data_IF_160703401048
#
_entry.id   IF_160703401048
#
_cell.length_a   1.000
_cell.length_b   1.000
_cell.length_c   1.000
_cell.angle_alpha   90.00
_cell.angle_beta   90.00
_cell.angle_gamma   90.00
#
_symmetry.space_group_name_H-M   'P 1'
#
loop_
_entity.id
_entity.type
_entity.pdbx_description
1 polymer ?
#
# COMPACT_ATOMS: atom_id res chain seq x y z
N UNK A 1 -87.37 -18.23 -4.43
CA UNK A 1 -86.14 -18.37 -5.60
C UNK A 1 -85.61 -17.48 -5.85
N UNK A 2 -84.36 -16.82 -5.46
CA UNK A 2 -83.36 -16.06 -5.86
C UNK A 2 -82.13 -16.31 -5.43
N UNK A 3 -81.03 -15.94 -5.97
CA UNK A 3 -79.34 -16.22 -5.75
C UNK A 3 -79.64 -14.89 -6.87
N UNK A 4 -77.72 -14.38 -6.65
CA UNK A 4 -76.92 -14.25 -5.72
C UNK A 4 -76.66 -13.34 -4.86
N UNK A 5 -75.34 -13.30 -3.74
CA UNK A 5 -73.77 -12.71 -4.34
C UNK A 5 -72.88 -13.40 -3.52
N UNK A 6 -72.09 -13.78 -4.34
CA UNK A 6 -70.40 -13.73 -3.38
C UNK A 6 -69.47 -12.71 -3.31
N UNK A 7 -69.23 -12.38 -2.35
CA UNK A 7 -68.53 -11.42 -2.23
C UNK A 7 -66.87 -11.81 -2.12
N UNK A 8 -66.18 -11.02 -2.88
CA UNK A 8 -64.64 -11.19 -3.60
C UNK A 8 -64.23 -10.52 -2.85
N UNK A 9 -63.25 -11.42 -1.95
CA UNK A 9 -61.92 -11.02 -1.01
C UNK A 9 -60.77 -10.19 -1.75
N UNK A 10 -60.57 -8.93 -2.00
CA UNK A 10 -59.81 -8.32 -2.26
C UNK A 10 -58.46 -8.96 -1.45
N UNK A 11 -57.54 -9.88 -2.50
CA UNK A 11 -55.89 -10.04 -1.90
C UNK A 11 -55.36 -8.71 -2.24
N UNK A 12 -55.24 -7.95 -1.19
CA UNK A 12 -53.91 -6.83 -1.23
C UNK A 12 -52.32 -7.78 -0.97
N UNK A 13 -51.94 -7.57 -2.53
CA UNK A 13 -50.68 -7.51 -2.63
C UNK A 13 -49.91 -6.37 -2.69
N UNK A 14 -49.33 -6.83 -1.00
CA UNK A 14 -47.99 -6.00 -0.47
C UNK A 14 -46.57 -5.70 -1.45
N UNK A 15 -46.64 -5.14 -2.59
CA UNK A 15 -45.42 -4.78 -3.27
C UNK A 15 -44.30 -4.65 -2.22
N UNK A 16 -43.68 -5.52 -1.68
CA UNK A 16 -42.10 -4.97 -1.00
C UNK A 16 -41.12 -4.61 -2.24
N UNK A 17 -41.15 -2.89 -1.67
CA UNK A 17 -40.06 -2.36 -2.03
C UNK A 17 -38.94 -2.97 -1.96
N UNK A 18 -37.62 -2.82 -2.80
CA UNK A 18 -36.14 -3.21 -2.29
C UNK A 18 -35.82 -2.11 -1.41
N UNK A 19 -35.53 -3.04 0.00
CA UNK A 19 -35.00 -1.83 0.82
C UNK A 19 -33.37 -2.58 0.57
N UNK A 20 -32.73 -1.60 0.63
CA UNK A 20 -31.09 -1.61 0.93
C UNK A 20 -30.38 -1.80 -0.30
N UNK A 21 -30.67 -0.26 -1.28
CA UNK A 21 -28.85 -0.52 -2.28
C UNK A 21 -28.35 1.14 -1.67
N UNK A 22 -29.79 2.07 -1.47
CA UNK A 22 -29.23 3.02 -1.53
C UNK A 22 -28.13 3.78 -0.45
N UNK A 23 -28.26 3.38 0.65
CA UNK A 23 -27.36 3.14 1.71
C UNK A 23 -25.63 2.97 1.74
N UNK A 24 -25.70 2.03 0.86
CA UNK A 24 -24.09 1.22 0.44
C UNK A 24 -23.33 2.59 -0.65
N UNK A 25 -24.09 2.65 -1.42
CA UNK A 25 -23.50 3.73 -2.55
C UNK A 25 -23.58 5.11 -2.11
N UNK A 26 -24.14 5.37 -0.87
CA UNK A 26 -23.83 7.22 -0.37
C UNK A 26 -22.51 6.93 0.68
N UNK A 27 -22.54 5.71 1.21
CA UNK A 27 -21.34 5.47 2.68
C UNK A 27 -19.95 5.19 1.12
N UNK A 28 -20.19 4.13 0.36
CA UNK A 28 -19.16 4.09 -0.87
C UNK A 28 -18.71 5.53 -1.34
N UNK A 29 -19.39 6.27 -1.54
CA UNK A 29 -19.13 7.84 -2.85
C UNK A 29 -18.30 8.53 -0.79
N UNK A 30 -19.22 8.52 -0.21
CA UNK A 30 -18.37 9.56 1.05
C UNK A 30 -17.30 8.88 1.72
N UNK A 31 -17.09 7.66 1.42
CA UNK A 31 -15.57 7.14 1.53
C UNK A 31 -14.88 7.26 0.55
N UNK A 32 -15.06 7.20 -0.76
CA UNK A 32 -14.19 7.85 -1.92
C UNK A 32 -13.81 9.06 -2.09
N UNK A 33 -15.11 9.90 -1.30
CA UNK A 33 -13.91 11.79 -1.10
C UNK A 33 -13.12 11.54 -0.04
N UNK A 34 -13.18 10.92 1.09
CA UNK A 34 -12.29 11.20 2.06
C UNK A 34 -11.00 10.45 1.63
N UNK A 35 -10.99 9.82 0.35
CA UNK A 35 -9.65 8.95 -0.36
C UNK A 35 -9.25 9.83 -1.51
N UNK A 36 -9.96 10.81 -1.86
CA UNK A 36 -9.27 11.54 -2.94
C UNK A 36 -8.09 11.81 -2.94
N UNK A 37 -7.33 11.69 -3.97
CA UNK A 37 -6.09 12.26 -3.72
C UNK A 37 -5.60 12.54 -4.78
N UNK A 38 -5.41 14.51 -4.57
CA UNK A 38 -4.41 15.02 -5.77
C UNK A 38 -3.42 14.78 -5.89
N UNK A 39 -2.64 13.55 -5.77
CA UNK A 39 -1.36 13.25 -5.78
C UNK A 39 -1.58 12.47 -7.22
N UNK A 40 -0.82 12.70 -7.93
CA UNK A 40 -0.45 12.65 -9.57
C UNK A 40 0.57 11.37 -9.44
N UNK A 41 0.21 10.63 -10.70
CA UNK A 41 1.93 9.84 -11.38
C UNK A 41 2.97 10.29 -11.05
N UNK A 42 2.99 11.73 -11.49
CA UNK A 42 4.23 12.58 -11.47
C UNK A 42 4.82 12.79 -9.67
N UNK A 43 4.35 12.92 -8.51
CA UNK A 43 4.29 13.21 -7.58
C UNK A 43 4.93 12.56 -6.94
N UNK A 44 4.61 11.03 -7.12
CA UNK A 44 5.05 9.80 -6.90
C UNK A 44 6.21 9.48 -7.54
N UNK A 45 6.57 9.84 -8.97
CA UNK A 45 7.55 9.81 -9.79
C UNK A 45 8.60 10.93 -8.97
N UNK A 46 8.63 11.64 -8.45
CA UNK A 46 9.29 12.85 -8.14
C UNK A 46 9.47 12.57 -6.65
N UNK A 47 9.06 11.33 -6.18
CA UNK A 47 9.73 11.38 -4.76
C UNK A 47 10.39 9.90 -4.94
N UNK A 48 9.70 9.09 -5.46
CA UNK A 48 10.44 8.08 -6.19
C UNK A 48 12.19 8.12 -6.27
N UNK A 49 12.25 8.75 -7.32
CA UNK A 49 13.50 9.45 -7.98
C UNK A 49 14.33 9.66 -7.07
N UNK A 50 15.61 8.68 -7.42
CA UNK A 50 16.66 9.04 -6.77
C UNK A 50 16.80 9.83 -5.18
N UNK A 51 16.06 8.56 -4.42
CA UNK A 51 15.84 9.05 -3.13
C UNK A 51 16.07 8.03 -2.10
N UNK A 52 16.58 8.28 -1.32
CA UNK A 52 16.80 6.81 -0.11
C UNK A 52 15.66 7.33 0.94
N UNK A 53 14.92 6.05 1.52
CA UNK A 53 13.87 6.57 2.13
C UNK A 53 14.02 5.75 3.53
N UNK A 54 14.00 5.93 4.45
CA UNK A 54 13.92 4.89 5.75
C UNK A 54 12.22 4.78 6.48
N UNK A 55 12.27 3.67 6.58
CA UNK A 55 11.02 3.37 7.63
C UNK A 55 10.65 2.32 8.92
N UNK A 56 10.15 2.92 10.04
CA UNK A 56 10.30 1.74 11.23
C UNK A 56 8.95 1.84 11.64
N UNK A 57 8.49 0.44 12.53
CA UNK A 57 7.98 0.24 13.02
C UNK A 57 8.17 -1.14 13.90
N UNK A 58 7.33 -1.56 15.01
CA UNK A 58 8.23 -2.78 15.63
C UNK A 58 7.91 -4.01 15.38
N UNK A 59 6.69 -4.39 14.11
CA UNK A 59 7.04 -5.23 13.15
C UNK A 59 8.22 -5.71 12.72
N UNK A 60 8.57 -4.34 11.65
CA UNK A 60 9.69 -4.52 10.58
C UNK A 60 11.15 -4.34 11.07
N UNK A 61 11.02 -3.29 12.17
CA UNK A 61 12.39 -2.78 12.48
C UNK A 61 12.33 -1.79 11.10
N UNK A 62 13.94 -1.10 11.50
CA UNK A 62 14.42 -0.28 10.68
C UNK A 62 14.56 -0.68 9.36
N UNK A 63 14.49 -0.35 8.08
CA UNK A 63 14.08 -0.30 6.59
C UNK A 63 14.75 0.80 6.30
N UNK A 64 15.61 0.79 5.51
CA UNK A 64 16.50 1.46 3.96
C UNK A 64 16.20 1.03 3.00
N UNK A 65 15.78 2.33 2.15
CA UNK A 65 15.71 1.66 0.81
C UNK A 65 15.87 2.81 -0.15
N UNK A 66 16.76 2.51 -1.33
CA UNK A 66 17.03 3.35 -2.37
C UNK A 66 16.47 2.89 -3.35
N UNK A 67 15.85 4.03 -4.02
CA UNK A 67 14.88 4.12 -5.32
C UNK A 67 15.12 5.00 -6.50
N UNK A 68 15.56 4.49 -7.81
CA UNK A 68 15.98 5.03 -8.81
C UNK A 68 15.26 5.55 -9.44
N UNK A 69 15.08 6.15 -10.27
CA UNK A 69 14.30 6.94 -11.74
C UNK A 69 13.91 5.85 -12.17
N UNK A 70 14.99 4.98 -12.43
CA UNK A 70 14.28 4.05 -13.74
C UNK A 70 13.15 2.64 -13.37
N UNK A 71 12.71 2.94 -11.75
CA UNK A 71 11.62 1.90 -11.25
C UNK A 71 12.60 0.77 -10.66
N UNK A 72 13.72 0.63 -10.36
CA UNK A 72 14.70 0.10 -9.61
C UNK A 72 14.31 0.15 -8.03
N UNK A 73 14.35 -0.58 -7.10
CA UNK A 73 14.77 -0.45 -5.59
C UNK A 73 15.75 -1.19 -5.01
N UNK A 74 16.14 -0.75 -4.14
CA UNK A 74 17.48 -1.77 -3.43
C UNK A 74 17.01 -1.54 -1.66
N UNK A 75 16.39 -2.75 -1.33
CA UNK A 75 15.83 -2.79 0.29
C UNK A 75 17.26 -3.41 1.18
N UNK A 76 17.73 -2.69 2.23
CA UNK A 76 18.51 -3.17 3.11
C UNK A 76 17.23 -3.34 4.48
N UNK A 77 16.75 -4.72 4.85
CA UNK A 77 16.60 -4.93 5.46
C UNK A 77 17.04 -5.61 6.97
N UNK A 78 16.36 -5.21 8.19
CA UNK A 78 16.91 -6.08 9.47
C UNK A 78 17.36 -7.36 9.25
N UNK A 79 18.45 -7.84 9.52
CA UNK A 79 18.88 -9.12 9.81
C UNK A 79 19.28 -9.76 8.28
N UNK A 80 18.81 -8.78 7.31
CA UNK A 80 19.63 -9.61 5.94
C UNK A 80 21.32 -9.54 5.48
N UNK A 81 21.66 -10.06 4.85
CA UNK A 81 23.38 -10.29 4.82
C UNK A 81 22.99 -9.93 3.28
N UNK A 82 22.32 -9.22 2.78
CA UNK A 82 22.28 -9.11 1.28
C UNK A 82 21.17 -7.59 1.42
N UNK A 83 21.55 -7.03 0.01
CA UNK A 83 20.88 -5.93 -0.12
C UNK A 83 19.77 -6.83 -1.24
N UNK A 84 18.15 -6.60 -0.57
CA UNK A 84 17.28 -7.11 -1.88
C UNK A 84 17.26 -5.66 -2.90
N UNK A 85 17.67 -6.25 -4.32
CA UNK A 85 16.95 -5.28 -5.26
C UNK A 85 15.30 -6.13 -5.90
N UNK A 86 14.82 -4.89 -5.93
CA UNK A 86 13.61 -5.02 -6.77
C UNK A 86 13.33 -4.04 -7.61
N UNK A 87 11.86 -3.77 -7.87
CA UNK A 87 11.15 -2.76 -8.67
C UNK A 87 10.31 -2.10 -7.86
N UNK A 88 9.76 -0.87 -8.67
CA UNK A 88 8.96 -0.06 -7.92
C UNK A 88 8.55 0.11 -9.27
N UNK A 89 6.29 0.46 -9.07
CA UNK A 89 6.12 0.74 -9.73
C UNK A 89 4.48 1.81 -9.90
N UNK A 90 4.26 3.10 -10.87
CA UNK A 90 2.94 3.60 -10.20
C UNK A 90 1.86 2.54 -10.62
N UNK A 91 0.73 1.99 -10.28
CA UNK A 91 -0.85 1.66 -11.00
C UNK A 91 -2.04 2.55 -10.05
N UNK A 92 -2.96 2.15 -11.11
CA UNK A 92 -4.08 3.35 -10.87
C UNK A 92 -5.37 1.98 -10.39
N UNK A 93 -5.21 1.08 -9.15
CA UNK A 93 -6.01 0.16 -9.27
C UNK A 93 -7.07 0.83 -8.03
N UNK A 94 -8.35 0.37 -8.63
CA UNK A 94 -9.53 0.33 -7.22
C UNK A 94 -9.08 -0.35 -5.89
N UNK A 95 -8.99 -0.02 -4.99
CA UNK A 95 -8.98 -0.83 -3.27
C UNK A 95 -10.05 -1.07 -2.73
N UNK A 96 -10.31 -2.22 -2.85
CA UNK A 96 -11.18 -3.00 -2.05
C UNK A 96 -10.97 -2.65 -0.85
N UNK A 97 -12.22 -1.85 0.35
CA UNK A 97 -11.76 -1.31 1.78
C UNK A 97 -12.86 -2.01 2.93
N UNK A 98 -12.19 -3.55 3.04
CA UNK A 98 -12.49 -3.59 4.00
C UNK A 98 -13.81 -2.82 5.14
N UNK A 99 -14.60 -2.27 4.98
CA UNK A 99 -15.41 -1.46 6.08
C UNK A 99 -16.99 -2.15 6.31
N UNK A 100 -16.83 -2.24 7.69
CA UNK A 100 -17.95 -2.85 8.63
C UNK A 100 -18.92 -3.80 7.63
N UNK A 101 -18.77 -5.02 6.45
CA UNK A 101 -19.30 -5.68 6.01
C UNK A 101 -20.06 -4.90 4.84
N UNK A 102 -19.24 -3.45 4.01
CA UNK A 102 -19.36 -3.28 3.24
C UNK A 102 -18.47 -3.74 2.11
N UNK A 103 -18.72 -3.89 0.86
CA UNK A 103 -17.75 -4.07 -0.09
C UNK A 103 -17.52 -2.96 -1.47
N UNK A 104 -17.04 -1.82 -0.70
CA UNK A 104 -16.66 -0.36 -1.47
C UNK A 104 -15.85 -0.98 -2.23
N UNK A 105 -15.81 -0.55 -3.31
CA UNK A 105 -14.51 -0.22 -4.29
C UNK A 105 -14.16 1.37 -4.31
N UNK A 106 -13.22 1.22 -3.39
CA UNK A 106 -12.97 2.99 -3.58
C UNK A 106 -12.45 3.75 -4.60
N UNK A 107 -12.26 4.65 -5.36
CA UNK A 107 -11.98 5.36 -6.48
C UNK A 107 -10.64 4.53 -7.07
N UNK A 108 -9.90 5.04 -7.92
CA UNK A 108 -8.56 4.53 -8.27
C UNK A 108 -7.54 5.54 -7.71
N UNK A 109 -7.08 4.62 -6.55
CA UNK A 109 -6.07 5.65 -6.09
C UNK A 109 -4.73 5.27 -6.50
N UNK A 110 -3.45 5.88 -6.78
CA UNK A 110 -2.75 6.01 -6.57
C UNK A 110 -1.83 5.46 -6.24
N UNK A 111 -1.54 3.91 -6.71
CA UNK A 111 -0.75 3.00 -5.71
C UNK A 111 0.75 2.93 -6.23
N UNK A 112 1.44 2.77 -4.89
CA UNK A 112 2.76 1.94 -5.03
C UNK A 112 3.39 1.05 -5.21
N UNK A 113 3.19 0.09 -6.38
CA UNK A 113 3.99 -1.35 -5.74
C UNK A 113 5.44 -1.95 -6.07
N UNK A 114 5.99 -2.50 -5.13
CA UNK A 114 7.30 -2.92 -4.85
C UNK A 114 6.90 -4.74 -5.63
N UNK A 115 8.44 -5.09 -6.38
CA UNK A 115 8.37 -6.40 -6.16
C UNK A 115 9.61 -6.33 -6.21
N UNK A 116 9.93 -7.96 -5.11
CA UNK A 116 11.03 -8.32 -4.76
C UNK A 116 11.55 -9.71 -5.49
N UNK A 117 13.05 -9.86 -5.33
CA UNK A 117 13.54 -11.29 -6.14
C UNK A 117 12.58 -12.88 -5.51
N UNK A 118 12.49 -13.40 -6.18
CA UNK A 118 11.70 -14.74 -6.02
C UNK A 118 11.84 -15.65 -4.38
N UNK A 119 13.17 -15.65 -4.08
CA UNK A 119 13.82 -15.96 -2.86
C UNK A 119 13.62 -15.02 -1.48
N UNK A 120 12.89 -14.49 -1.86
CA UNK A 120 11.96 -13.88 -0.84
C UNK A 120 11.05 -13.70 0.24
N UNK A 121 11.01 -13.52 1.34
CA UNK A 121 9.66 -13.71 2.42
C UNK A 121 9.64 -12.61 3.53
N UNK A 122 8.47 -12.34 2.94
CA UNK A 122 8.44 -10.99 3.90
C UNK A 122 7.22 -11.58 5.51
N UNK A 123 8.37 -11.80 6.89
CA UNK A 123 7.62 -12.70 7.66
C UNK A 123 6.21 -11.79 8.18
N UNK A 124 6.05 -10.48 8.04
CA UNK A 124 5.09 -9.59 8.57
C UNK A 124 3.86 -9.75 7.98
N UNK A 125 3.44 -9.83 6.13
CA UNK A 125 2.96 -10.01 5.80
C UNK A 125 2.54 -11.65 5.54
N UNK A 126 3.41 -12.39 5.37
CA UNK A 126 3.68 -13.84 4.68
C UNK A 126 3.97 -13.54 3.27
N UNK A 127 3.72 -12.88 2.66
CA UNK A 127 4.12 -12.72 1.39
C UNK A 127 5.38 -13.47 0.73
N UNK A 128 5.65 -14.31 -0.27
CA UNK A 128 6.43 -14.66 -0.99
C UNK A 128 7.01 -13.74 -2.00
N UNK A 129 8.33 -14.00 -2.62
CA UNK A 129 8.85 -13.22 -3.72
C UNK A 129 8.31 -12.89 -5.38
N UNK A 130 8.30 -12.21 -6.00
CA UNK A 130 7.53 -12.11 -7.23
C UNK A 130 6.49 -11.49 -7.12
N UNK A 131 5.41 -11.70 -6.17
CA UNK A 131 4.37 -10.99 -6.05
C UNK A 131 4.79 -9.32 -6.01
N UNK A 132 3.90 -8.76 -6.86
CA UNK A 132 3.87 -7.32 -6.56
C UNK A 132 2.87 -6.88 -5.16
N UNK A 133 3.32 -6.36 -4.55
CA UNK A 133 2.91 -5.50 -2.80
C UNK A 133 2.78 -4.33 -3.51
N UNK A 134 1.10 -4.15 -3.36
CA UNK A 134 0.60 -2.62 -3.77
C UNK A 134 0.41 -1.81 -2.23
N UNK A 135 0.58 -0.50 -2.16
CA UNK A 135 -0.11 0.11 -1.19
C UNK A 135 -0.41 1.73 -1.75
N UNK A 136 -1.30 2.44 -1.05
CA UNK A 136 -1.82 3.81 -0.96
C UNK A 136 -0.45 4.29 -1.34
N UNK A 137 0.26 5.36 -1.96
CA UNK A 137 1.22 6.10 -1.87
C UNK A 137 0.91 6.86 -0.54
N UNK A 138 -0.34 7.61 -0.70
CA UNK A 138 -0.24 8.69 0.81
C UNK A 138 -0.35 7.69 2.16
N UNK A 139 -0.07 6.41 2.10
CA UNK A 139 -0.14 5.70 3.27
C UNK A 139 2.02 5.40 3.16
N UNK A 140 1.87 5.53 2.20
CA UNK A 140 3.55 4.88 2.00
C UNK A 140 4.28 6.04 2.09
N UNK A 141 4.05 7.21 2.01
CA UNK A 141 4.64 8.91 2.21
C UNK A 141 4.39 8.99 3.86
N UNK A 142 3.23 8.96 4.22
CA UNK A 142 2.96 9.03 5.77
C UNK A 142 3.90 7.87 6.36
N UNK A 143 4.76 6.75 6.19
CA UNK A 143 5.51 6.11 7.08
C UNK A 143 6.62 5.75 6.82
N UNK A 144 6.58 7.12 5.82
CA UNK A 144 8.76 7.25 6.16
C UNK A 144 8.84 8.33 7.12
N UNK A 145 9.75 7.54 7.55
CA UNK A 145 10.33 9.01 8.64
C UNK A 145 11.36 9.39 8.48
N UNK A 146 12.16 9.38 7.48
CA UNK A 146 13.25 10.02 6.78
C UNK A 146 13.28 9.78 5.40
N UNK A 147 13.71 10.83 4.41
CA UNK A 147 13.86 10.89 3.33
C UNK A 147 15.22 11.71 2.80
N UNK A 148 15.93 10.93 1.94
CA UNK A 148 17.14 11.47 1.98
C UNK A 148 17.09 12.11 0.19
N UNK A 149 17.59 12.71 -0.40
CA UNK A 149 18.03 12.49 -1.94
C UNK A 149 19.32 11.99 -2.02
N UNK A 150 19.53 10.81 -3.51
CA UNK A 150 20.44 10.40 -3.69
C UNK A 150 20.41 9.08 -3.10
N UNK A 151 21.76 8.49 -3.29
CA UNK A 151 21.97 7.18 -2.70
C UNK A 151 23.20 7.09 -1.67
N UNK A 152 23.17 7.87 -0.58
CA UNK A 152 24.63 8.44 0.20
C UNK A 152 24.94 6.82 0.44
N UNK A 153 24.15 5.88 1.41
CA UNK A 153 24.85 4.56 1.70
C UNK A 153 24.88 3.68 0.44
N UNK A 154 25.59 3.81 -0.29
CA UNK A 154 25.71 3.22 -1.80
C UNK A 154 24.90 1.73 -2.29
N UNK A 155 23.11 2.11 -1.82
CA UNK A 155 22.65 0.44 -1.93
C UNK A 155 22.78 0.19 -3.34
N UNK A 156 22.71 1.20 -3.88
CA UNK A 156 22.53 0.30 -5.50
C UNK A 156 23.47 -0.15 -6.29
N UNK A 157 24.54 0.05 -5.85
CA UNK A 157 26.36 -0.70 -5.99
C UNK A 157 26.39 -2.08 -4.80
N UNK A 158 25.90 -1.98 -3.84
CA UNK A 158 26.30 -2.68 -2.52
C UNK A 158 25.24 -4.29 -2.43
N UNK A 159 26.53 -5.24 -2.85
CA UNK A 159 25.08 -6.47 -2.60
C UNK A 159 25.15 -7.12 -1.09
N UNK A 160 26.65 -7.22 -0.69
CA UNK A 160 26.20 -7.75 0.66
C UNK A 160 26.97 -6.23 1.55
N UNK A 161 25.80 -5.83 2.42
CA UNK A 161 26.35 -4.54 3.10
C UNK A 161 27.60 -5.26 4.70
N UNK A 162 27.94 -4.06 4.89
CA UNK A 162 29.55 -4.71 5.40
C UNK A 162 28.83 -5.03 6.62
N UNK A 163 27.76 -4.88 7.23
CA UNK A 163 27.15 -5.27 8.69
C UNK A 163 25.76 -5.36 8.10
N UNK A 164 24.83 -6.72 9.38
CA UNK A 164 23.75 -6.68 9.06
C UNK A 164 23.06 -5.32 10.06
N UNK A 165 21.79 -4.82 9.35
CA UNK A 165 21.33 -3.29 9.77
C UNK A 165 20.77 -3.69 11.05
N UNK A 166 20.95 -3.24 12.30
CA UNK A 166 20.09 -3.34 13.67
C UNK A 166 18.43 -3.39 13.08
N UNK A 167 17.29 -3.96 13.80
CA UNK A 167 16.24 -3.30 13.92
C UNK A 167 15.57 -2.28 14.95
N UNK A 168 16.78 -1.68 15.61
CA UNK A 168 16.38 -0.33 16.47
C UNK A 168 16.37 0.98 15.61
N UNK A 169 15.41 1.90 15.94
CA UNK A 169 15.44 2.71 15.38
C UNK A 169 16.71 3.73 15.26
N UNK A 170 17.45 3.43 14.05
CA UNK A 170 18.69 4.62 13.46
C UNK A 170 18.32 5.26 12.14
N UNK A 171 18.67 6.43 12.49
CA UNK A 171 18.87 7.33 11.35
C UNK A 171 20.02 6.97 10.01
N UNK A 172 19.27 7.64 9.34
CA UNK A 172 21.00 7.14 7.78
C UNK A 172 21.84 7.64 8.19
N UNK A 173 21.76 8.95 8.33
CA UNK A 173 23.24 9.35 8.97
C UNK A 173 23.61 8.76 10.03
N UNK A 174 23.53 8.15 10.65
CA UNK A 174 24.05 7.02 11.93
C UNK A 174 24.79 5.74 11.29
N UNK A 175 24.16 5.17 10.14
CA UNK A 175 24.20 4.44 9.23
C UNK A 175 25.17 4.98 8.30
N UNK A 176 25.16 5.65 7.63
CA UNK A 176 26.40 6.40 6.50
C UNK A 176 27.48 6.55 7.59
N UNK A 177 27.11 7.28 8.68
CA UNK A 177 28.45 6.82 9.80
C UNK A 177 29.20 5.86 9.40
N UNK A 178 28.79 4.67 9.93
CA UNK A 178 29.33 3.35 10.21
C UNK A 178 29.76 2.65 9.30
N UNK A 179 29.82 3.13 8.14
CA UNK A 179 29.60 2.69 6.84
C UNK A 179 31.19 3.49 6.73
N UNK A 180 31.12 5.00 6.71
CA UNK A 180 32.49 5.90 6.58
C UNK A 180 33.95 5.19 7.35
N UNK A 181 33.14 4.61 8.71
CA UNK A 181 34.48 4.04 9.77
C UNK A 181 34.78 2.77 9.69
N UNK A 182 34.63 2.26 8.69
CA UNK A 182 34.89 0.97 8.27
C UNK A 182 35.95 0.73 7.05
#
# INVERSE_FOLDING_TARGET
>A
MRVPAFGLAAVALVLSAPVAKATDDTRCAAFSEQFRSEITTSDVKRFMSDTTYRSYSDGHGNQIEYATPGGRVFLWYPGNRVILPGHWKVVHEPIRVPTQGIDCRAPKLVQLCFQYGAETYNPVTGSRGLAWECQPFELFRKTRVEVVRGDPLGLASMKQPPFVLPRNDRPIAAVEAQLRNR
#
